data_IF_960903516179
#
_entry.id   IF_960903516179
#
_cell.length_a   1.000
_cell.length_b   1.000
_cell.length_c   1.000
_cell.angle_alpha   90.00
_cell.angle_beta   90.00
_cell.angle_gamma   90.00
#
_symmetry.space_group_name_H-M   'P 1'
#
loop_
_entity.id
_entity.type
_entity.pdbx_description
1 polymer ?
#
# COMPACT_ATOMS: atom_id res chain seq x y z
N UNK A 1 25.09 -15.85 14.23
CA UNK A 1 24.39 -14.47 13.25
C UNK A 1 24.71 -14.71 11.62
N UNK A 2 23.19 -15.07 11.36
CA UNK A 2 23.27 -15.05 10.03
C UNK A 2 23.66 -13.80 9.38
N UNK A 3 24.50 -13.38 8.42
CA UNK A 3 24.74 -12.06 7.81
C UNK A 3 23.46 -11.91 7.16
N UNK A 4 22.22 -11.02 7.13
CA UNK A 4 21.73 -11.21 6.20
C UNK A 4 22.17 -10.14 5.05
N UNK A 5 23.21 -10.48 3.67
CA UNK A 5 23.07 -9.68 3.39
C UNK A 5 22.36 -8.60 2.41
N UNK A 6 22.32 -7.58 2.28
CA UNK A 6 21.20 -6.59 1.70
C UNK A 6 21.72 -7.05 0.02
N UNK A 7 19.88 -7.40 -0.22
CA UNK A 7 19.79 -8.25 -1.93
C UNK A 7 19.95 -6.57 -1.97
N UNK A 8 20.80 -6.75 -3.05
CA UNK A 8 21.17 -5.32 -4.37
C UNK A 8 19.75 -4.59 -4.83
N UNK A 9 19.02 -3.85 -4.34
CA UNK A 9 18.12 -3.12 -4.43
C UNK A 9 18.08 -2.52 -6.12
N UNK A 10 17.53 -2.80 -6.64
CA UNK A 10 17.16 -3.40 -8.21
C UNK A 10 16.93 -1.65 -8.43
N UNK A 11 16.63 -0.72 -7.99
CA UNK A 11 16.40 0.52 -8.00
C UNK A 11 17.31 1.48 -6.78
N UNK A 12 17.61 2.92 -7.05
CA UNK A 12 18.18 3.39 -6.69
C UNK A 12 17.36 4.09 -5.60
N UNK A 13 17.37 4.59 -4.07
CA UNK A 13 16.24 5.25 -3.22
C UNK A 13 15.68 6.39 -3.76
N UNK A 14 16.60 7.46 -3.99
CA UNK A 14 16.50 8.63 -5.00
C UNK A 14 16.25 8.82 -6.22
N UNK A 15 15.50 7.13 -6.90
CA UNK A 15 14.74 7.35 -8.27
C UNK A 15 14.13 6.19 -8.41
N UNK A 16 12.82 6.82 -7.91
CA UNK A 16 11.67 5.99 -7.57
C UNK A 16 11.43 5.82 -9.20
N UNK A 17 11.09 4.30 -9.63
CA UNK A 17 10.95 3.80 -10.83
C UNK A 17 9.66 4.60 -11.12
N UNK A 18 9.61 5.43 -12.44
CA UNK A 18 8.27 5.52 -12.89
C UNK A 18 7.84 4.46 -13.97
N UNK A 19 6.97 3.83 -12.97
CA UNK A 19 6.31 2.90 -13.42
C UNK A 19 4.60 2.86 -13.51
N UNK A 20 4.51 3.80 -13.52
CA UNK A 20 2.61 4.28 -14.08
C UNK A 20 2.29 3.81 -15.30
N UNK A 21 2.90 3.58 -15.99
CA UNK A 21 2.47 2.69 -17.30
C UNK A 21 2.48 1.50 -17.70
N UNK A 22 3.71 0.55 -16.74
CA UNK A 22 3.13 -0.26 -16.31
C UNK A 22 2.19 -0.79 -15.72
N UNK A 23 1.77 0.04 -14.77
CA UNK A 23 1.41 0.00 -13.68
C UNK A 23 -0.48 -0.12 -14.38
N UNK A 24 -0.40 1.03 -14.95
CA UNK A 24 -2.19 0.99 -15.91
C UNK A 24 -2.33 0.12 -16.92
N UNK A 25 -1.58 -0.76 -17.10
CA UNK A 25 -1.88 -2.20 -17.63
C UNK A 25 -2.20 -3.57 -16.64
N UNK A 26 -2.27 -3.68 -15.43
CA UNK A 26 -2.86 -4.29 -14.39
C UNK A 26 -4.59 -3.85 -14.84
N UNK A 27 -5.14 -4.90 -14.32
CA UNK A 27 -6.38 -4.88 -14.19
C UNK A 27 -6.88 -4.09 -12.99
N UNK A 28 -7.94 -3.64 -13.53
CA UNK A 28 -9.08 -2.64 -12.16
C UNK A 28 -8.75 -3.03 -11.05
N UNK A 29 -9.74 -4.80 -10.86
CA UNK A 29 -9.38 -5.10 -9.84
C UNK A 29 -8.48 -5.38 -9.12
N UNK A 30 -7.20 -6.20 -9.71
CA UNK A 30 -5.75 -6.25 -9.32
C UNK A 30 -5.43 -4.92 -8.76
N UNK A 31 -5.39 -3.71 -9.47
CA UNK A 31 -4.95 -2.39 -8.65
C UNK A 31 -5.42 -2.00 -7.31
N UNK A 32 -6.99 -2.11 -7.44
CA UNK A 32 -7.77 -1.90 -6.29
C UNK A 32 -7.58 -2.70 -5.05
N UNK A 33 -7.71 -4.03 -5.58
CA UNK A 33 -6.74 -5.24 -4.18
C UNK A 33 -5.67 -4.90 -3.98
N UNK A 34 -4.61 -4.30 -4.77
CA UNK A 34 -2.96 -4.23 -4.22
C UNK A 34 -3.28 -2.72 -3.56
N UNK A 35 -4.18 -1.48 -3.69
CA UNK A 35 -3.86 -0.60 -3.02
C UNK A 35 -4.66 -0.76 -1.75
N UNK A 36 -5.65 -1.84 -1.83
CA UNK A 36 -6.43 -1.90 -0.36
C UNK A 36 -5.71 -3.13 0.52
N UNK A 37 -4.87 -3.65 0.51
CA UNK A 37 -3.69 -4.47 0.73
C UNK A 37 -2.89 -3.60 1.22
N UNK A 38 -1.87 -2.60 0.89
CA UNK A 38 -1.23 -1.60 1.14
C UNK A 38 -1.26 -0.76 2.12
N UNK A 39 -3.16 -0.14 2.29
CA UNK A 39 -3.29 0.37 2.73
C UNK A 39 -3.83 -0.47 4.46
N UNK A 40 -4.19 -1.43 4.24
CA UNK A 40 -4.50 -1.98 5.59
C UNK A 40 -2.92 -3.12 6.21
N UNK A 41 -1.36 -2.67 5.38
CA UNK A 41 -0.07 -3.07 5.73
C UNK A 41 -0.07 -1.71 6.78
N UNK A 42 0.20 -0.48 5.80
CA UNK A 42 0.37 0.64 6.61
C UNK A 42 -0.34 1.23 8.06
N UNK A 43 -1.90 0.48 8.30
CA UNK A 43 -2.77 1.08 9.17
C UNK A 43 -2.49 -0.13 9.82
N UNK A 44 -2.10 -1.22 9.75
CA UNK A 44 -1.38 -2.64 11.04
C UNK A 44 -0.18 -1.71 11.21
N UNK A 45 0.85 -1.62 10.50
CA UNK A 45 2.26 -1.00 10.90
C UNK A 45 2.35 -0.12 12.19
N UNK A 46 1.19 0.97 11.73
CA UNK A 46 1.19 2.62 12.59
C UNK A 46 0.53 1.65 13.69
N UNK A 47 -0.16 0.96 13.87
CA UNK A 47 -1.03 0.25 14.89
C UNK A 47 -0.27 -0.01 15.71
N UNK A 48 1.22 -1.42 15.55
CA UNK A 48 1.78 -1.90 16.17
C UNK A 48 2.70 -1.01 16.65
N UNK A 49 3.44 -0.13 16.10
CA UNK A 49 3.99 1.60 16.69
C UNK A 49 3.50 1.96 17.62
N UNK A 50 2.42 2.61 17.47
CA UNK A 50 1.55 3.19 18.35
C UNK A 50 1.39 2.43 19.97
N UNK A 51 1.43 1.06 19.65
CA UNK A 51 1.05 0.25 20.91
C UNK A 51 2.70 0.27 21.65
N UNK A 52 3.71 -0.06 20.70
CA UNK A 52 5.07 0.03 21.16
C UNK A 52 5.53 1.25 21.86
N UNK A 53 4.65 3.22 21.30
CA UNK A 53 4.79 3.71 22.10
C UNK A 53 3.78 3.92 23.45
N UNK A 54 3.05 3.04 24.08
CA UNK A 54 1.90 2.69 24.63
C UNK A 54 0.63 4.13 24.50
N UNK A 55 0.15 4.23 23.13
CA UNK A 55 -0.48 5.00 22.91
C UNK A 55 -1.77 4.32 22.45
N UNK A 56 -3.17 5.28 22.16
CA UNK A 56 -4.40 4.21 21.79
C UNK A 56 -4.09 3.96 20.19
N UNK A 57 -4.29 3.62 19.36
CA UNK A 57 -4.21 3.25 18.27
C UNK A 57 -5.82 4.25 17.21
N UNK A 58 -5.60 5.29 16.82
CA UNK A 58 -6.55 5.91 16.44
C UNK A 58 -6.63 5.50 14.68
N UNK A 59 -6.29 4.68 13.71
CA UNK A 59 -6.42 4.26 12.94
C UNK A 59 -7.42 2.81 12.96
N UNK A 60 -8.44 3.18 12.59
CA UNK A 60 -10.17 1.88 12.34
C UNK A 60 -9.69 1.56 11.12
N UNK A 61 -9.25 0.46 11.07
CA UNK A 61 -8.75 -0.91 9.73
C UNK A 61 -9.90 -1.38 9.61
N UNK A 62 -11.17 -1.07 10.02
CA UNK A 62 -12.24 -1.83 10.17
C UNK A 62 -13.06 -0.88 8.96
N UNK A 63 -12.52 0.27 9.24
CA UNK A 63 -13.68 1.29 7.88
C UNK A 63 -12.63 1.28 6.60
N UNK A 64 -11.50 0.60 6.61
CA UNK A 64 -10.50 0.83 5.40
C UNK A 64 -11.45 0.03 4.04
N UNK A 65 -13.07 0.10 3.71
CA UNK A 65 -13.89 0.00 2.61
C UNK A 65 -13.05 0.16 1.09
N UNK A 66 -12.99 -0.44 0.28
CA UNK A 66 -12.54 0.14 -1.11
C UNK A 66 -13.57 0.84 -1.28
N UNK A 67 -13.41 2.27 -1.54
CA UNK A 67 -14.30 3.24 -2.03
C UNK A 67 -14.29 3.60 -3.32
N UNK A 68 -15.33 2.01 -3.58
CA UNK A 68 -16.16 1.98 -4.88
C UNK A 68 -16.92 2.61 -4.77
N UNK A 69 -16.66 3.83 -4.93
CA UNK A 69 -17.97 4.94 -5.04
C UNK A 69 -18.10 4.88 -6.87
N UNK A 70 -19.50 3.98 -6.69
CA UNK A 70 -19.94 4.14 -8.48
C UNK A 70 -19.08 5.22 -9.23
N UNK A 71 -18.61 6.08 -10.17
CA UNK A 71 -18.65 6.69 -10.77
C UNK A 71 -18.89 5.91 -11.76
N UNK A 72 -20.03 6.11 -12.73
CA UNK A 72 -20.05 5.22 -14.04
C UNK A 72 -19.03 5.92 -14.67
N UNK A 73 -18.26 4.91 -15.44
CA UNK A 73 -16.89 4.91 -16.20
C UNK A 73 -17.84 5.20 -17.49
N UNK A 74 -18.28 6.48 -17.50
CA UNK A 74 -18.75 7.53 -18.67
C UNK A 74 -17.89 6.99 -20.21
N UNK A 75 -18.86 6.68 -20.81
CA UNK A 75 -17.65 6.49 -22.25
C UNK A 75 -17.59 7.45 -22.74
N UNK A 76 -16.12 7.79 -23.06
CA UNK A 76 -15.40 8.65 -23.51
C UNK A 76 -14.25 8.40 -23.97
#
# INVERSE_FOLDING_TARGET
MRTIRPVARRFPLDHPPDDRQEWAKVPLEERLRAVWEMALFWAELEREAAKARGEEPEVATERLLPVVRKRPLGKG
#
